data_IF_942949264410
#
_entry.id   IF_942949264410
#
_cell.length_a   1.000
_cell.length_b   1.000
_cell.length_c   1.000
_cell.angle_alpha   90.00
_cell.angle_beta   90.00
_cell.angle_gamma   90.00
#
_symmetry.space_group_name_H-M   'P 1'
#
loop_
_entity.id
_entity.type
_entity.pdbx_description
1 polymer ?
#
# COMPACT_ATOMS: atom_id res chain seq x y z
N UNK A 1 -14.65 -5.00 -7.33
CA UNK A 1 -14.26 -3.97 -6.89
C UNK A 1 -13.05 -3.97 -5.78
N UNK A 2 -12.24 -3.67 -5.48
CA UNK A 2 -11.24 -3.76 -4.77
C UNK A 2 -10.99 -2.11 -4.34
N UNK A 3 -10.94 -1.96 -2.68
CA UNK A 3 -10.57 -0.75 -2.28
C UNK A 3 -9.56 -0.79 -1.48
N UNK A 4 -8.39 -0.43 -1.80
CA UNK A 4 -7.01 -0.72 -1.18
C UNK A 4 -6.56 0.50 -0.66
N UNK A 5 -6.17 0.23 0.79
CA UNK A 5 -5.17 1.21 1.62
C UNK A 5 -3.47 0.75 1.38
N UNK A 6 -3.03 1.98 0.50
CA UNK A 6 -1.49 1.81 0.44
C UNK A 6 -0.78 1.94 1.82
N UNK A 7 -1.53 2.41 2.84
CA UNK A 7 -0.95 2.84 4.16
C UNK A 7 0.03 3.98 3.92
N UNK A 8 0.63 4.65 4.90
CA UNK A 8 1.34 5.35 4.95
C UNK A 8 2.32 5.55 4.10
N UNK A 9 3.17 5.96 3.08
CA UNK A 9 4.22 6.21 1.89
C UNK A 9 4.74 7.25 1.91
N UNK A 10 6.16 7.24 1.49
CA UNK A 10 6.74 8.71 1.21
C UNK A 10 6.63 9.36 -0.01
N UNK A 11 5.85 9.77 -0.23
CA UNK A 11 4.66 10.51 -1.58
C UNK A 11 5.24 11.89 -1.54
N UNK A 12 5.48 12.27 -2.60
CA UNK A 12 4.73 13.87 -3.39
C UNK A 12 3.36 14.43 -1.91
N UNK A 13 2.65 13.23 -2.15
CA UNK A 13 1.22 13.48 -2.05
C UNK A 13 0.85 14.13 -0.76
N UNK A 14 1.59 13.16 0.31
CA UNK A 14 1.75 12.71 1.75
C UNK A 14 2.91 13.94 2.46
N UNK A 15 3.84 14.11 1.69
CA UNK A 15 4.98 15.56 2.16
C UNK A 15 4.06 16.74 2.15
N UNK A 16 2.99 16.93 0.90
CA UNK A 16 2.19 18.37 0.95
C UNK A 16 1.14 18.02 2.18
N UNK A 17 0.79 17.24 2.33
CA UNK A 17 -0.04 17.25 4.09
C UNK A 17 0.96 17.30 4.91
N UNK A 18 1.86 17.74 5.11
CA UNK A 18 2.56 17.62 6.76
C UNK A 18 4.09 18.35 6.05
N UNK A 19 3.50 19.53 5.56
CA UNK A 19 4.71 20.86 5.06
C UNK A 19 5.50 21.05 6.08
N UNK A 20 7.05 21.02 5.71
CA UNK A 20 8.05 20.90 6.36
C UNK A 20 8.51 20.32 7.79
N UNK A 21 7.60 18.83 7.84
CA UNK A 21 7.62 17.64 8.39
C UNK A 21 8.66 16.99 7.87
N UNK A 22 9.86 15.85 8.61
CA UNK A 22 10.58 15.09 7.82
C UNK A 22 9.53 14.02 8.06
N UNK A 23 9.37 12.66 6.76
CA UNK A 23 8.76 12.16 6.62
C UNK A 23 9.33 10.67 6.07
N UNK A 24 10.51 10.78 6.20
CA UNK A 24 11.59 9.56 6.32
C UNK A 24 11.18 8.35 7.37
N UNK A 25 10.72 8.56 8.28
CA UNK A 25 9.87 6.84 8.73
C UNK A 25 8.89 6.49 8.33
N UNK A 26 8.19 6.59 7.41
CA UNK A 26 7.12 6.42 6.60
C UNK A 26 8.10 5.76 5.08
N UNK A 27 7.64 4.08 4.95
CA UNK A 27 7.94 3.55 3.65
C UNK A 27 8.54 4.01 2.50
N UNK A 28 8.85 3.33 1.94
CA UNK A 28 9.01 3.94 -0.07
C UNK A 28 7.65 3.17 -0.46
N UNK A 29 7.25 4.15 -1.56
CA UNK A 29 6.09 3.85 -2.43
C UNK A 29 6.13 2.02 -2.66
N UNK A 30 7.35 1.45 -3.13
CA UNK A 30 7.52 0.16 -3.41
C UNK A 30 7.07 -1.14 -2.28
N UNK A 31 7.03 -0.45 -1.17
CA UNK A 31 6.87 -1.76 -0.23
C UNK A 31 5.26 -1.80 -0.44
N UNK A 32 5.01 -1.43 -1.00
CA UNK A 32 2.77 -1.41 -1.45
C UNK A 32 2.81 -2.60 -2.98
N UNK A 33 3.59 -2.37 -3.53
CA UNK A 33 4.04 -2.94 -5.00
C UNK A 33 3.16 -4.49 -4.61
N UNK A 34 3.98 -5.01 -3.71
CA UNK A 34 3.51 -6.59 -3.89
C UNK A 34 2.45 -7.09 -3.34
N UNK A 35 1.72 -6.21 -2.80
CA UNK A 35 0.05 -6.28 -2.54
C UNK A 35 -0.59 -6.29 -3.86
N UNK A 36 -0.81 -4.32 -4.31
CA UNK A 36 -1.37 -4.42 -5.21
C UNK A 36 -0.99 -5.41 -6.37
N UNK A 37 -0.03 -5.70 -6.92
CA UNK A 37 0.19 -6.94 -7.50
C UNK A 37 -0.53 -8.23 -7.42
N UNK A 38 -0.94 -8.42 -6.03
CA UNK A 38 -1.44 -9.67 -5.54
C UNK A 38 -3.02 -9.56 -5.43
N UNK A 39 -3.38 -8.18 -5.63
CA UNK A 39 -4.79 -7.56 -5.92
C UNK A 39 -5.31 -8.28 -7.20
N UNK A 40 -4.15 -7.25 -8.32
CA UNK A 40 -3.97 -7.50 -9.59
C UNK A 40 -4.30 -8.22 -10.50
N UNK A 41 -3.26 -9.45 -10.22
CA UNK A 41 -2.96 -10.63 -10.82
C UNK A 41 -4.00 -11.77 -10.19
N UNK A 42 -4.27 -11.89 -8.85
CA UNK A 42 -5.18 -12.92 -8.32
C UNK A 42 -6.61 -12.80 -8.01
N UNK A 43 -7.49 -13.38 -7.30
CA UNK A 43 -8.78 -14.04 -7.20
C UNK A 43 -8.99 -13.64 -6.03
N UNK A 44 -9.18 -12.28 -5.58
CA UNK A 44 -9.56 -11.79 -4.45
C UNK A 44 -10.79 -11.45 -4.36
N UNK A 45 -12.07 -11.85 -3.47
CA UNK A 45 -13.34 -10.96 -3.29
C UNK A 45 -13.23 -9.68 -3.50
N UNK A 46 -14.40 -8.75 -3.85
CA UNK A 46 -14.52 -7.43 -3.76
C UNK A 46 -14.28 -7.36 -2.17
N UNK A 47 -13.94 -5.97 -2.20
CA UNK A 47 -13.43 -5.77 0.08
C UNK A 47 -12.34 -4.28 -0.38
N UNK A 48 -12.24 -4.12 0.98
CA UNK A 48 -11.30 -3.53 1.45
C UNK A 48 -9.67 -4.45 1.80
N UNK A 49 -8.56 -3.60 1.22
CA UNK A 49 -7.61 -4.35 1.35
C UNK A 49 -6.50 -3.53 2.00
N UNK A 50 -5.24 -4.07 3.03
CA UNK A 50 -4.18 -3.50 2.87
C UNK A 50 -3.28 -3.57 2.43
N UNK A 51 -2.88 -3.26 1.16
CA UNK A 51 -1.65 -3.32 0.18
C UNK A 51 -0.60 -4.51 1.01
N UNK A 52 -0.18 -3.83 2.95
CA UNK A 52 0.97 -4.63 3.01
C UNK A 52 0.88 -5.61 3.57
N UNK A 53 -0.69 -6.31 3.72
CA UNK A 53 -1.18 -7.76 4.59
C UNK A 53 -1.22 -8.33 3.37
N UNK A 54 -1.34 -7.99 1.66
CA UNK A 54 -2.02 -9.01 0.93
C UNK A 54 -1.20 -10.13 0.91
N UNK A 55 0.16 -9.65 0.58
CA UNK A 55 1.44 -11.05 0.08
C UNK A 55 2.11 -11.52 1.27
N UNK A 56 1.54 -11.45 2.02
CA UNK A 56 1.85 -11.94 3.58
C UNK A 56 0.74 -13.41 3.63
N UNK A 57 -0.36 -12.98 3.81
CA UNK A 57 -1.50 -14.22 3.18
C UNK A 57 -1.49 -15.05 1.97
N UNK A 58 -0.89 -14.79 0.69
CA UNK A 58 -0.95 -15.89 -0.05
C UNK A 58 0.42 -16.69 -0.51
N UNK A 59 1.43 -16.58 0.27
CA UNK A 59 2.46 -17.64 -0.16
C UNK A 59 2.37 -18.92 0.78
N UNK A 60 1.25 -19.41 0.68
CA UNK A 60 0.22 -20.99 1.18
C UNK A 60 0.36 -21.57 0.12
#
# INVERSE_FOLDING_TARGET
VHWVDPGDMRTKMHQDAFPNEDISDRDLPEASVPGLLALIKGDFPSGRYQAKQVAVHHAT
#
